data_IF_508583637410
#
_entry.id   IF_508583637410
#
_cell.length_a   1.000
_cell.length_b   1.000
_cell.length_c   1.000
_cell.angle_alpha   90.00
_cell.angle_beta   90.00
_cell.angle_gamma   90.00
#
_symmetry.space_group_name_H-M   'P 1'
#
loop_
_entity.id
_entity.type
_entity.pdbx_description
1 polymer ?
#
# COMPACT_ATOMS: atom_id res chain seq x y z
N UNK A 1 -7.36 -47.81 -1.02
CA UNK A 1 -6.23 -47.44 -1.62
C UNK A 1 -6.16 -46.41 -2.56
N UNK A 2 -5.98 -45.07 -1.79
CA UNK A 2 -6.54 -43.42 -2.66
C UNK A 2 -4.84 -43.53 -2.87
N UNK A 3 -4.74 -43.30 -4.29
CA UNK A 3 -3.43 -42.86 -5.26
C UNK A 3 -3.21 -41.58 -5.39
N UNK A 4 -2.49 -41.21 -4.79
CA UNK A 4 -1.71 -39.49 -4.51
C UNK A 4 -1.04 -39.43 -5.67
N UNK A 5 -1.97 -39.02 -6.60
CA UNK A 5 -1.29 -38.31 -8.10
C UNK A 5 -0.66 -37.18 -7.67
N UNK A 6 0.83 -37.02 -7.07
CA UNK A 6 1.99 -36.21 -7.38
C UNK A 6 2.47 -35.76 -8.43
N UNK A 7 2.18 -34.98 -9.63
CA UNK A 7 2.20 -34.89 -10.76
C UNK A 7 3.57 -33.98 -10.40
N UNK A 8 4.66 -34.84 -10.61
CA UNK A 8 6.48 -33.81 -10.27
C UNK A 8 6.15 -32.67 -11.09
N UNK A 9 6.53 -31.43 -10.58
CA UNK A 9 7.67 -30.67 -11.45
C UNK A 9 7.93 -30.92 -13.09
N UNK A 10 7.60 -30.60 -14.17
CA UNK A 10 8.45 -30.61 -15.66
C UNK A 10 7.49 -31.71 -16.06
N UNK A 11 5.88 -32.00 -16.31
CA UNK A 11 5.37 -32.84 -17.12
C UNK A 11 4.10 -32.50 -18.09
N UNK A 12 3.75 -30.93 -17.37
CA UNK A 12 3.11 -29.75 -18.09
C UNK A 12 3.68 -28.97 -19.02
N UNK A 13 3.21 -28.68 -20.27
CA UNK A 13 4.12 -27.95 -21.46
C UNK A 13 4.20 -26.51 -20.80
N UNK A 14 5.59 -26.31 -20.03
CA UNK A 14 5.38 -24.98 -19.38
C UNK A 14 5.22 -23.58 -20.14
N UNK A 15 4.50 -23.54 -22.04
CA UNK A 15 5.11 -22.50 -22.33
C UNK A 15 3.48 -21.45 -22.68
N UNK A 16 2.73 -22.01 -21.84
CA UNK A 16 1.64 -21.04 -22.17
C UNK A 16 1.25 -20.41 -20.72
N UNK A 17 2.04 -19.39 -20.10
CA UNK A 17 1.25 -18.39 -19.62
C UNK A 17 0.36 -17.28 -20.28
N UNK A 18 -0.63 -16.17 -20.05
CA UNK A 18 -1.47 -15.52 -20.68
C UNK A 18 -0.24 -14.32 -21.28
N UNK A 19 -0.58 -14.50 -22.63
CA UNK A 19 -0.03 -13.75 -23.82
C UNK A 19 -0.96 -12.49 -23.17
N UNK A 20 -0.36 -11.18 -22.34
CA UNK A 20 -1.07 -9.98 -22.43
C UNK A 20 -0.22 -9.04 -23.49
N UNK A 21 -1.37 -8.23 -23.92
CA UNK A 21 -0.84 -7.80 -25.07
C UNK A 21 -0.15 -6.49 -24.20
N UNK A 22 1.04 -5.90 -24.69
CA UNK A 22 1.77 -5.04 -24.00
C UNK A 22 1.63 -3.88 -22.98
N UNK A 23 0.67 -3.69 -23.43
CA UNK A 23 0.09 -2.58 -22.30
C UNK A 23 -0.27 -2.84 -20.68
N UNK A 24 -0.93 -4.21 -21.15
CA UNK A 24 -1.48 -5.25 -19.93
C UNK A 24 0.02 -5.61 -19.32
N UNK A 25 0.94 -6.53 -20.36
CA UNK A 25 2.00 -6.74 -19.53
C UNK A 25 2.91 -5.80 -18.80
N UNK A 26 2.69 -4.22 -19.58
CA UNK A 26 3.26 -3.35 -18.40
C UNK A 26 2.80 -3.38 -17.07
N UNK A 27 1.24 -2.89 -17.00
CA UNK A 27 0.18 -3.00 -16.08
C UNK A 27 0.79 -4.03 -15.17
N UNK A 28 1.31 -5.11 -15.58
CA UNK A 28 0.96 -6.22 -14.54
C UNK A 28 2.63 -6.59 -14.40
N UNK A 29 3.61 -6.28 -14.41
CA UNK A 29 4.83 -6.23 -13.94
C UNK A 29 5.76 -4.77 -13.73
N UNK A 30 5.12 -3.78 -13.66
CA UNK A 30 6.22 -2.54 -13.23
C UNK A 30 4.86 -1.86 -12.59
N UNK A 31 4.19 -2.03 -11.49
CA UNK A 31 3.27 -1.23 -10.73
C UNK A 31 3.79 -0.79 -10.01
N UNK A 32 4.71 -1.21 -8.60
CA UNK A 32 5.08 -0.79 -7.99
C UNK A 32 6.27 0.31 -8.46
N UNK A 33 7.34 -0.05 -9.03
CA UNK A 33 8.11 1.19 -9.41
C UNK A 33 7.79 2.40 -10.10
N UNK A 34 6.81 2.16 -10.95
CA UNK A 34 6.26 3.06 -11.22
C UNK A 34 4.92 4.03 -10.93
N UNK A 35 4.59 3.03 -9.56
CA UNK A 35 3.69 4.15 -8.82
C UNK A 35 5.22 4.73 -8.03
N UNK A 36 5.98 4.78 -7.12
CA UNK A 36 6.83 4.96 -6.42
C UNK A 36 7.33 6.37 -7.13
N UNK A 37 7.98 6.31 -8.75
CA UNK A 37 8.45 7.13 -9.40
C UNK A 37 7.52 7.86 -9.86
N UNK A 38 6.45 7.84 -10.56
CA UNK A 38 5.24 8.66 -10.48
C UNK A 38 4.91 9.29 -9.49
N UNK A 39 4.79 9.28 -7.85
CA UNK A 39 4.80 9.70 -6.87
C UNK A 39 5.80 10.93 -6.59
N UNK A 40 7.09 10.43 -6.60
CA UNK A 40 8.72 11.10 -6.87
C UNK A 40 8.44 12.14 -7.87
N UNK A 41 7.98 11.92 -9.06
CA UNK A 41 7.79 12.99 -9.95
C UNK A 41 6.79 13.83 -9.39
N UNK A 42 5.72 13.43 -9.43
CA UNK A 42 4.81 14.82 -8.92
C UNK A 42 4.86 15.41 -8.13
N UNK A 43 5.85 15.04 -6.89
CA UNK A 43 6.27 15.54 -5.77
C UNK A 43 7.46 16.77 -6.38
N UNK A 44 8.22 16.74 -6.82
CA UNK A 44 9.59 17.04 -7.26
C UNK A 44 9.20 18.26 -8.58
N UNK A 45 7.95 17.76 -9.38
CA UNK A 45 7.03 19.06 -10.18
C UNK A 45 6.10 19.82 -9.32
N UNK A 46 5.66 19.36 -8.21
CA UNK A 46 5.02 20.53 -7.22
C UNK A 46 6.00 21.05 -6.64
N UNK A 47 7.13 21.04 -6.07
CA UNK A 47 7.92 21.09 -5.17
C UNK A 47 8.63 23.04 -6.27
N UNK A 48 8.88 22.26 -7.61
CA UNK A 48 9.29 23.28 -8.66
C UNK A 48 8.49 24.27 -8.92
N UNK A 49 7.15 24.35 -8.89
CA UNK A 49 5.93 25.16 -9.01
C UNK A 49 5.71 25.86 -8.28
N UNK A 50 5.24 25.42 -6.86
CA UNK A 50 5.88 26.14 -5.66
C UNK A 50 7.20 27.20 -5.54
N UNK A 51 8.54 27.04 -5.81
CA UNK A 51 9.41 27.49 -5.99
C UNK A 51 9.11 28.52 -7.38
N UNK A 52 8.84 28.32 -8.12
CA UNK A 52 8.71 29.37 -9.25
C UNK A 52 7.86 30.53 -8.95
N UNK A 53 6.86 30.02 -8.18
CA UNK A 53 5.53 31.16 -7.46
C UNK A 53 6.16 31.90 -6.94
N UNK A 54 7.70 31.83 -6.35
CA UNK A 54 8.20 32.79 -5.22
C UNK A 54 7.55 32.20 -4.12
N UNK A 55 7.29 31.06 -3.64
CA UNK A 55 7.15 30.45 -2.03
C UNK A 55 7.99 29.13 -1.75
N UNK A 56 8.17 29.38 -0.68
CA UNK A 56 9.05 28.14 -0.20
C UNK A 56 8.83 26.73 -0.79
N UNK A 57 9.45 25.99 -0.89
CA UNK A 57 8.82 24.66 -1.68
C UNK A 57 9.09 23.49 -0.41
N UNK A 58 9.73 24.03 0.72
CA UNK A 58 9.43 22.75 1.79
C UNK A 58 8.34 23.32 2.58
N UNK A 59 7.49 24.08 2.26
CA UNK A 59 5.85 24.71 3.37
C UNK A 59 4.82 23.84 2.54
N UNK A 60 5.17 22.62 2.13
CA UNK A 60 3.70 21.97 1.49
C UNK A 60 2.47 21.48 2.27
N UNK A 61 2.69 21.85 3.49
CA UNK A 61 1.16 21.88 4.42
C UNK A 61 0.46 23.14 4.19
N UNK A 62 1.69 24.44 4.47
CA UNK A 62 0.72 25.39 4.29
C UNK A 62 0.01 25.67 2.74
N UNK A 63 0.80 24.90 1.57
CA UNK A 63 0.67 24.92 0.47
C UNK A 63 -1.12 24.39 0.64
N UNK A 64 -0.88 23.18 1.26
CA UNK A 64 -1.80 22.12 1.19
C UNK A 64 -3.17 23.06 1.43
N UNK A 65 -2.82 23.59 2.67
CA UNK A 65 -4.17 24.35 3.05
C UNK A 65 -4.81 25.73 1.89
N UNK A 66 -4.40 25.72 0.85
CA UNK A 66 -4.87 26.24 0.14
C UNK A 66 -5.82 27.59 0.39
N UNK A 67 -4.86 28.45 0.89
CA UNK A 67 -5.09 29.71 1.72
C UNK A 67 -5.28 30.95 0.84
N UNK A 68 -6.06 32.09 0.59
CA UNK A 68 -6.14 32.69 -0.41
C UNK A 68 -4.60 33.59 -0.84
N UNK A 69 -3.47 33.41 -0.20
CA UNK A 69 -2.45 33.79 -0.31
C UNK A 69 -1.38 32.78 -1.52
N UNK A 70 -1.85 31.70 -1.20
CA UNK A 70 -1.17 30.45 -2.38
C UNK A 70 -1.93 30.78 -3.06
N UNK A 71 -2.74 31.38 -3.46
CA UNK A 71 -3.21 31.01 -5.23
C UNK A 71 -2.74 31.90 -5.97
N UNK A 72 -2.84 31.45 -7.45
CA UNK A 72 -1.40 31.89 -7.96
C UNK A 72 -0.27 31.54 -8.22
N UNK A 73 0.23 30.93 -6.74
CA UNK A 73 1.80 30.59 -6.84
C UNK A 73 1.74 29.62 -7.87
N UNK A 74 1.00 28.47 -8.12
CA UNK A 74 1.45 27.81 -8.96
C UNK A 74 0.28 27.22 -9.76
N UNK A 75 0.63 26.79 -11.49
CA UNK A 75 -0.60 26.63 -11.89
C UNK A 75 -1.67 25.79 -11.86
N UNK A 76 -2.67 26.23 -11.78
CA UNK A 76 -3.85 25.05 -11.56
C UNK A 76 -3.92 23.74 -11.76
N UNK A 77 -3.54 23.48 -12.92
CA UNK A 77 -3.91 22.97 -13.73
C UNK A 77 -2.51 22.19 -13.13
N UNK A 78 -1.40 22.60 -13.54
CA UNK A 78 -0.18 21.81 -12.51
C UNK A 78 -0.74 21.37 -11.31
N UNK A 79 -1.01 21.89 -10.07
CA UNK A 79 -1.09 21.57 -8.64
C UNK A 79 -2.11 20.06 -9.04
N UNK A 80 -3.51 20.35 -10.19
CA UNK A 80 -4.28 19.11 -10.49
C UNK A 80 -3.39 18.08 -11.05
N UNK A 81 -2.85 18.31 -11.88
CA UNK A 81 -1.95 17.33 -12.70
C UNK A 81 -0.81 16.31 -11.65
N UNK A 82 -0.54 17.18 -10.30
CA UNK A 82 0.88 16.71 -9.50
C UNK A 82 -0.57 15.84 -8.67
N UNK A 83 -1.36 16.31 -8.07
CA UNK A 83 -2.92 15.42 -7.15
C UNK A 83 -3.02 14.39 -7.84
N UNK A 84 -3.29 14.67 -9.20
CA UNK A 84 -3.82 13.50 -9.79
C UNK A 84 -2.48 12.10 -10.32
N UNK A 85 -1.21 12.72 -10.74
CA UNK A 85 0.05 11.94 -9.97
C UNK A 85 0.33 11.23 -8.76
N UNK A 86 -0.09 11.67 -8.09
CA UNK A 86 -0.48 11.40 -6.81
C UNK A 86 -1.31 10.32 -6.34
N UNK A 87 -2.36 10.46 -7.04
CA UNK A 87 -3.65 9.85 -7.16
C UNK A 87 -2.84 8.30 -7.92
N UNK A 88 -2.54 8.46 -9.04
CA UNK A 88 -2.46 7.27 -10.08
C UNK A 88 -1.70 6.39 -9.82
N UNK A 89 -0.25 7.10 -9.22
CA UNK A 89 0.73 6.33 -8.31
C UNK A 89 0.45 5.63 -6.99
N UNK A 90 -0.32 5.73 -6.42
CA UNK A 90 -0.99 5.21 -5.32
C UNK A 90 -1.97 4.13 -5.53
N UNK A 91 -2.81 4.03 -6.67
CA UNK A 91 -3.21 3.35 -7.21
C UNK A 91 -2.38 2.15 -8.20
N UNK A 92 -1.38 2.39 -8.83
CA UNK A 92 -0.16 1.63 -8.99
C UNK A 92 -0.06 0.49 -8.27
N UNK A 93 0.77 1.36 -6.72
CA UNK A 93 1.00 0.49 -5.83
C UNK A 93 0.28 -0.16 -5.29
N UNK A 94 -1.16 -0.18 -5.69
CA UNK A 94 -2.27 -0.76 -4.69
C UNK A 94 -2.64 -2.12 -5.87
N UNK A 95 -2.41 -1.69 -7.29
CA UNK A 95 -2.22 -2.69 -8.13
C UNK A 95 -1.28 -3.79 -8.04
N UNK A 96 -0.32 -3.27 -7.51
CA UNK A 96 1.11 -4.45 -7.38
C UNK A 96 0.46 -5.23 -6.58
N UNK A 97 -0.17 -4.72 -4.88
CA UNK A 97 -0.34 -5.48 -4.03
C UNK A 97 -1.61 -6.34 -4.46
N UNK A 98 -2.57 -5.81 -5.18
CA UNK A 98 -3.82 -7.16 -5.34
C UNK A 98 -3.30 -8.34 -6.31
N UNK A 99 -2.16 -7.59 -7.04
CA UNK A 99 -1.97 -8.85 -8.04
C UNK A 99 -0.63 -10.28 -7.25
N UNK A 100 0.50 -9.60 -6.35
CA UNK A 100 0.84 -10.15 -5.12
C UNK A 100 0.04 -11.02 -4.48
N UNK A 101 -0.93 -10.49 -3.99
CA UNK A 101 -1.84 -11.10 -3.17
C UNK A 101 -2.80 -12.69 -3.26
N UNK A 102 -2.87 -11.98 -4.73
CA UNK A 102 -3.73 -13.29 -5.36
C UNK A 102 -2.76 -14.60 -5.41
N UNK A 103 -1.62 -14.09 -5.93
CA UNK A 103 -0.46 -15.26 -6.30
C UNK A 103 -0.23 -15.61 -4.68
N UNK A 104 0.03 -14.85 -3.72
CA UNK A 104 1.07 -15.14 -2.25
C UNK A 104 0.55 -15.82 -1.52
N UNK A 105 -0.96 -16.21 -1.64
CA UNK A 105 -1.68 -16.52 -0.43
C UNK A 105 -0.99 -17.58 0.37
N UNK A 106 -1.19 -18.24 -1.00
CA UNK A 106 -0.25 -19.91 -0.23
C UNK A 106 1.56 -20.25 -0.32
N UNK A 107 2.00 -18.93 -1.09
CA UNK A 107 3.29 -19.10 -1.59
C UNK A 107 4.43 -18.52 -0.59
N UNK A 108 3.84 -17.28 0.10
CA UNK A 108 4.55 -16.22 1.19
C UNK A 108 4.90 -16.51 2.32
N UNK A 109 5.66 -15.88 3.49
CA UNK A 109 5.69 -16.21 5.04
C UNK A 109 4.52 -15.14 5.32
N UNK A 110 4.09 -15.32 6.37
CA UNK A 110 3.62 -14.59 7.53
C UNK A 110 4.15 -13.28 7.27
N UNK A 111 4.76 -13.03 7.80
CA UNK A 111 5.91 -11.72 7.64
C UNK A 111 5.23 -10.63 6.12
N UNK A 112 5.40 -11.51 5.07
CA UNK A 112 5.44 -10.96 4.05
C UNK A 112 3.86 -10.74 3.58
N UNK A 113 2.57 -11.35 3.98
CA UNK A 113 1.57 -11.26 3.95
C UNK A 113 0.96 -10.28 4.89
N UNK A 114 1.90 -9.81 5.81
CA UNK A 114 1.51 -9.06 6.69
C UNK A 114 1.72 -7.10 6.19
N UNK A 115 3.39 -7.46 5.49
CA UNK A 115 3.60 -6.89 4.94
C UNK A 115 2.61 -6.36 3.43
N UNK A 116 2.20 -7.11 2.68
CA UNK A 116 1.05 -6.87 1.95
C UNK A 116 -0.14 -5.68 2.28
N UNK A 117 -1.13 -6.36 3.17
CA UNK A 117 -1.88 -5.43 4.57
C UNK A 117 -1.30 -4.30 4.66
N UNK A 118 -0.26 -4.38 5.28
CA UNK A 118 0.18 -2.63 5.63
C UNK A 118 0.31 -1.84 4.00
N UNK A 119 0.71 -2.43 3.50
CA UNK A 119 1.02 -1.53 1.98
C UNK A 119 -0.33 -1.34 1.36
N UNK A 120 -1.24 -2.21 1.38
CA UNK A 120 -3.06 -1.89 1.04
C UNK A 120 -3.47 -0.84 1.95
N UNK A 121 -3.57 -1.01 2.65
CA UNK A 121 -4.45 0.03 3.62
C UNK A 121 -3.43 1.25 3.91
N UNK A 122 -1.60 1.32 3.54
CA UNK A 122 -1.12 2.82 3.45
C UNK A 122 -1.80 3.35 2.27
N UNK A 123 -2.19 2.64 0.88
CA UNK A 123 -2.02 2.98 -0.09
C UNK A 123 -3.83 3.44 -0.04
N UNK A 124 -4.95 2.58 0.67
CA UNK A 124 -6.30 3.24 1.18
C UNK A 124 -6.23 4.39 1.28
N UNK A 125 -5.55 4.50 2.42
CA UNK A 125 -5.13 5.68 3.01
C UNK A 125 -4.77 7.17 2.37
N UNK A 126 -3.65 6.88 1.73
CA UNK A 126 -3.10 7.75 0.96
C UNK A 126 -4.08 8.26 -0.59
N UNK A 127 -5.09 7.35 -0.85
CA UNK A 127 -5.59 7.46 -1.99
C UNK A 127 -6.76 8.36 -1.65
N UNK A 128 -7.74 7.86 -0.41
CA UNK A 128 -8.47 9.26 0.78
C UNK A 128 -7.80 10.50 0.66
N UNK A 129 -6.71 10.67 0.98
CA UNK A 129 -5.81 11.44 1.33
C UNK A 129 -5.74 12.34 0.21
N UNK A 130 -4.92 12.07 -0.94
CA UNK A 130 -4.92 12.77 -1.74
C UNK A 130 -6.41 13.35 -2.33
N UNK A 131 -7.19 12.22 -2.41
CA UNK A 131 -8.46 12.94 -3.33
C UNK A 131 -8.82 14.21 -2.71
N UNK A 132 -8.85 14.44 -1.11
CA UNK A 132 -9.59 15.17 -0.27
C UNK A 132 -8.43 16.45 -0.18
N UNK A 133 -7.50 16.38 -0.59
CA UNK A 133 -6.65 17.60 -1.02
C UNK A 133 -6.54 17.97 -2.29
N UNK A 134 -7.29 17.40 -3.39
CA UNK A 134 -7.46 17.85 -4.36
C UNK A 134 -9.03 18.34 -4.08
N UNK A 135 -9.67 18.00 -3.59
CA UNK A 135 -11.42 18.36 -2.73
C UNK A 135 -10.94 19.92 -2.45
N UNK A 136 -9.84 19.82 -2.04
CA UNK A 136 -9.47 21.47 -0.80
C UNK A 136 -9.42 22.12 -1.54
N UNK A 137 -8.06 22.75 -2.79
CA UNK A 137 -7.92 23.06 -3.64
C UNK A 137 -9.11 23.61 -4.68
N UNK A 138 -9.84 22.22 -5.41
CA UNK A 138 -10.87 22.83 -6.07
C UNK A 138 -11.88 23.50 -5.53
N UNK A 139 -12.24 23.03 -4.13
CA UNK A 139 -12.91 24.14 -3.51
C UNK A 139 -12.75 25.24 -3.13
N UNK A 140 -11.62 25.70 -2.82
CA UNK A 140 -10.63 27.09 -2.89
C UNK A 140 -10.61 27.64 -4.18
N UNK A 141 -10.36 26.92 -5.30
CA UNK A 141 -10.60 27.85 -6.33
C UNK A 141 -12.35 28.07 -6.80
N UNK A 142 -13.34 27.57 -6.65
CA UNK A 142 -14.39 27.87 -7.16
C UNK A 142 -15.27 29.16 -6.41
N UNK A 143 -14.75 28.96 -5.25
CA UNK A 143 -15.14 30.19 -4.01
C UNK A 143 -14.38 31.48 -4.39
N UNK A 144 -13.40 31.81 -5.04
CA UNK A 144 -13.34 33.08 -4.74
C UNK A 144 -13.84 34.45 -4.84
N UNK A 145 -15.07 34.47 -5.70
CA UNK A 145 -15.88 35.53 -6.36
C UNK A 145 -17.13 36.00 -5.32
N UNK A 146 -17.33 35.26 -3.75
CA UNK A 146 -18.44 35.06 -3.16
C UNK A 146 -17.28 36.26 -1.59
N UNK A 147 -17.86 37.20 -0.93
CA UNK A 147 -18.11 37.52 0.24
C UNK A 147 -18.48 36.75 0.79
N UNK A 148 -19.30 35.62 0.46
CA UNK A 148 -20.06 34.57 1.30
C UNK A 148 -18.96 33.41 1.82
N UNK A 149 -17.70 33.56 1.16
CA UNK A 149 -16.90 32.33 1.62
C UNK A 149 -16.30 32.45 3.29
N UNK A 150 -16.45 33.94 4.01
CA UNK A 150 -16.03 33.82 4.93
C UNK A 150 -17.26 33.88 6.07
N UNK A 151 -18.44 33.51 5.11
CA UNK A 151 -19.43 34.00 6.38
C UNK A 151 -19.92 32.71 6.47
N UNK A 152 -20.22 31.42 5.02
CA UNK A 152 -20.75 30.20 5.24
C UNK A 152 -19.42 29.26 5.17
N UNK A 153 -18.48 29.02 4.68
CA UNK A 153 -17.04 28.30 4.70
C UNK A 153 -16.20 28.46 5.72
N UNK A 154 -16.59 29.71 6.02
CA UNK A 154 -15.45 30.52 7.57
C UNK A 154 -15.20 29.41 8.03
N UNK A 155 -13.55 29.18 8.17
CA UNK A 155 -12.76 28.52 9.27
C UNK A 155 -13.06 26.66 9.30
N UNK A 156 -14.40 25.75 9.07
CA UNK A 156 -14.86 25.17 9.47
C UNK A 156 -14.45 23.85 8.85
N UNK A 157 -15.40 23.93 7.63
CA UNK A 157 -15.28 22.81 7.18
C UNK A 157 -14.07 22.39 5.93
N UNK A 158 -13.60 23.30 5.08
CA UNK A 158 -12.49 23.24 4.57
C UNK A 158 -11.42 23.21 5.21
N UNK A 159 -11.22 23.47 6.72
CA UNK A 159 -10.34 23.48 7.27
C UNK A 159 -10.36 21.50 7.93
N UNK A 160 -11.77 21.03 8.10
CA UNK A 160 -11.75 19.91 8.33
C UNK A 160 -11.38 18.58 7.15
N UNK A 161 -12.03 19.45 5.65
CA UNK A 161 -11.53 18.05 5.12
C UNK A 161 -9.65 18.48 4.68
N UNK A 162 -9.16 19.77 5.10
CA UNK A 162 -7.66 19.53 5.12
C UNK A 162 -7.01 18.94 6.06
N UNK A 163 -7.75 19.17 7.28
CA UNK A 163 -7.00 17.96 8.58
C UNK A 163 -7.11 16.55 8.78
N UNK A 164 -8.62 16.25 7.84
CA UNK A 164 -8.54 14.90 7.59
C UNK A 164 -7.52 14.31 6.99
N UNK A 165 -7.73 14.86 5.41
CA UNK A 165 -6.58 14.82 4.92
C UNK A 165 -5.31 14.62 4.97
N UNK A 166 -4.61 15.07 5.78
CA UNK A 166 -3.68 15.38 6.04
C UNK A 166 -3.27 13.88 7.48
N UNK A 167 -4.22 13.95 8.30
CA UNK A 167 -4.39 12.66 9.34
C UNK A 167 -4.15 11.51 8.07
N UNK A 168 -4.84 11.40 7.54
CA UNK A 168 -5.23 10.26 6.94
C UNK A 168 -4.05 9.90 6.05
N UNK A 169 -2.69 11.26 5.45
CA UNK A 169 -2.16 11.09 4.63
C UNK A 169 -0.99 10.84 5.61
N UNK A 170 -0.37 10.91 6.76
CA UNK A 170 0.05 10.74 7.94
C UNK A 170 0.13 9.36 8.87
N UNK A 171 -1.17 8.79 8.55
CA UNK A 171 -1.59 7.03 9.06
C UNK A 171 -0.97 6.56 7.76
N UNK A 172 -1.43 6.62 6.49
CA UNK A 172 -0.95 6.19 5.12
C UNK A 172 0.45 5.83 5.31
N UNK A 173 1.43 6.72 5.43
CA UNK A 173 3.08 7.19 5.89
C UNK A 173 3.39 6.37 6.81
N UNK A 174 2.87 6.25 7.70
CA UNK A 174 3.08 5.03 8.90
C UNK A 174 2.70 3.43 8.11
N UNK A 175 2.07 3.33 8.12
CA UNK A 175 1.29 1.96 6.90
C UNK A 175 2.61 1.78 5.92
N UNK A 176 2.97 2.81 4.98
CA UNK A 176 3.64 2.30 4.09
C UNK A 176 5.23 2.25 4.55
N UNK A 177 5.95 3.05 6.37
CA UNK A 177 6.79 2.29 6.86
C UNK A 177 6.49 0.60 7.18
N UNK A 178 5.74 0.28 7.64
CA UNK A 178 5.23 -1.06 7.83
C UNK A 178 5.65 -1.96 6.53
N UNK A 179 4.59 -1.39 5.68
CA UNK A 179 5.02 -2.27 4.24
C UNK A 179 5.82 -2.45 3.55
N UNK A 180 6.66 -1.27 3.67
CA UNK A 180 7.91 -1.66 2.75
C UNK A 180 8.89 -2.96 4.07
N UNK A 181 8.82 -2.33 4.66
CA UNK A 181 9.56 -3.10 5.95
C UNK A 181 9.26 -4.45 6.39
N UNK A 182 8.08 -4.75 6.05
CA UNK A 182 7.85 -6.49 6.22
C UNK A 182 7.81 -6.70 4.87
N UNK A 183 8.09 -6.24 4.21
CA UNK A 183 7.78 -6.82 2.37
C UNK A 183 9.43 -6.87 2.35
N UNK A 184 10.42 -6.17 2.55
CA UNK A 184 11.81 -6.76 2.20
C UNK A 184 11.96 -7.77 3.04
N UNK A 185 11.95 -7.66 4.49
CA UNK A 185 12.33 -8.47 5.47
C UNK A 185 12.22 -9.63 5.45
N UNK A 186 11.14 -10.21 4.93
CA UNK A 186 10.21 -11.53 4.94
C UNK A 186 10.01 -11.95 3.49
N UNK A 187 10.84 -11.21 3.21
CA UNK A 187 10.66 -12.02 1.46
C UNK A 187 11.98 -12.70 1.64
N UNK A 188 11.99 -13.91 0.78
CA UNK A 188 13.24 -15.26 1.01
C UNK A 188 14.32 -14.78 0.51
N UNK A 189 13.88 -14.14 -0.81
CA UNK A 189 15.37 -13.98 -1.54
C UNK A 189 15.76 -11.98 -1.54
N UNK A 190 15.12 -11.40 -0.53
CA UNK A 190 14.75 -10.00 -0.71
C UNK A 190 16.09 -9.41 -0.46
N UNK A 191 16.47 -7.79 -1.58
CA UNK A 191 17.32 -7.27 -1.83
C UNK A 191 18.84 -7.58 -1.02
N UNK A 192 18.00 -6.63 0.50
CA UNK A 192 18.89 -6.50 1.43
C UNK A 192 17.82 -5.89 2.68
N UNK A 193 17.71 -6.55 3.57
CA UNK A 193 17.06 -6.03 4.61
C UNK A 193 17.05 -4.82 5.07
N UNK A 194 18.13 -3.80 4.94
CA UNK A 194 18.79 -2.82 5.37
C UNK A 194 18.28 -1.63 4.51
N UNK A 195 17.84 -2.09 3.17
CA UNK A 195 16.46 -1.32 2.53
C UNK A 195 15.07 -0.96 3.08
N UNK A 196 14.88 -2.66 4.00
CA UNK A 196 13.45 -2.48 4.59
C UNK A 196 13.44 -1.46 5.82
N UNK A 197 14.69 -0.92 6.54
CA UNK A 197 14.51 -0.26 7.73
C UNK A 197 14.62 1.00 6.61
N UNK A 198 15.51 0.99 5.81
CA UNK A 198 15.82 2.60 5.40
C UNK A 198 14.55 3.10 4.87
N UNK A 199 13.49 2.55 4.30
CA UNK A 199 12.22 3.12 3.91
C UNK A 199 11.20 3.04 5.13
N UNK A 200 11.20 2.17 5.77
CA UNK A 200 10.62 1.99 7.04
C UNK A 200 11.06 3.20 8.14
N UNK A 201 11.97 3.94 7.87
CA UNK A 201 12.62 4.84 9.44
C UNK A 201 12.52 6.32 8.11
N UNK A 202 12.71 6.30 6.81
CA UNK A 202 12.10 7.32 5.90
C UNK A 202 10.19 7.99 6.28
N UNK A 203 9.81 6.82 5.91
CA UNK A 203 8.05 6.84 6.01
C UNK A 203 7.68 7.13 7.43
N UNK A 204 8.03 6.33 8.32
CA UNK A 204 7.92 6.44 9.93
C UNK A 204 8.26 8.22 9.86
N UNK A 205 9.40 8.38 9.77
CA UNK A 205 9.77 9.85 9.67
C UNK A 205 9.13 11.41 9.60
N UNK A 206 8.40 10.91 7.76
CA UNK A 206 7.78 11.70 7.24
C UNK A 206 5.79 11.56 7.98
N UNK A 207 5.52 10.57 8.20
CA UNK A 207 3.97 10.51 8.83
C UNK A 207 4.15 10.95 10.92
N UNK A 208 5.13 10.61 11.53
CA UNK A 208 5.55 11.46 12.78
C UNK A 208 5.63 12.90 12.58
N UNK A 209 6.65 13.53 11.41
CA UNK A 209 6.63 14.79 11.34
C UNK A 209 5.22 15.52 10.90
N UNK A 210 4.24 14.94 9.96
CA UNK A 210 3.07 15.20 9.64
C UNK A 210 2.30 15.47 10.60
N UNK A 211 2.05 14.38 11.85
CA UNK A 211 1.39 14.53 12.86
C UNK A 211 1.82 15.76 13.91
N UNK A 212 2.79 15.61 13.85
CA UNK A 212 3.57 17.11 14.71
C UNK A 212 2.92 18.22 14.08
N UNK A 213 3.31 18.81 13.10
CA UNK A 213 2.88 19.48 12.25
C UNK A 213 1.70 20.01 12.61
N UNK A 214 0.86 18.63 12.26
CA UNK A 214 -0.91 18.75 12.73
C UNK A 214 -1.27 19.20 14.06
N UNK A 215 -0.61 19.46 14.88
CA UNK A 215 -0.26 19.54 16.58
C UNK A 215 0.01 21.37 16.40
N UNK A 216 1.07 21.29 16.14
CA UNK A 216 1.48 22.74 16.05
C UNK A 216 1.15 23.74 15.24
N UNK A 217 0.21 23.28 14.47
CA UNK A 217 -0.38 24.41 13.12
C UNK A 217 -0.67 26.00 13.38
N UNK A 218 -0.87 26.26 15.09
CA UNK A 218 -1.31 28.06 15.22
C UNK A 218 0.41 28.47 15.86
N UNK A 219 0.92 27.59 16.41
CA UNK A 219 2.21 28.28 16.76
C UNK A 219 3.70 28.24 15.77
N UNK A 220 4.57 28.80 16.71
CA UNK A 220 5.72 29.56 15.54
C UNK A 220 6.13 27.99 15.35
N UNK A 221 6.42 26.94 16.17
CA UNK A 221 7.19 25.16 15.54
C UNK A 221 6.71 24.73 14.45
N UNK A 222 5.60 25.25 13.78
CA UNK A 222 4.59 24.57 13.01
C UNK A 222 5.42 24.53 11.45
N UNK A 223 6.67 25.64 11.39
CA UNK A 223 7.66 26.36 10.06
C UNK A 223 8.57 25.43 10.39
N UNK A 224 8.72 25.13 11.46
CA UNK A 224 9.84 24.14 11.38
C UNK A 224 9.79 22.40 11.25
N UNK A 225 8.80 22.49 11.70
CA UNK A 225 7.72 20.65 11.58
C UNK A 225 7.47 20.30 10.38
N UNK A 226 6.80 21.41 9.60
CA UNK A 226 6.71 20.96 8.05
C UNK A 226 7.20 21.26 7.09
N UNK A 227 8.66 21.91 7.59
CA UNK A 227 9.98 21.80 6.48
C UNK A 227 10.96 20.35 6.43
N UNK A 228 10.64 19.90 8.08
CA UNK A 228 11.07 18.17 7.97
C UNK A 228 9.88 17.41 7.65
N UNK A 229 8.86 17.85 7.62
CA UNK A 229 7.84 16.81 7.01
C UNK A 229 8.15 16.52 5.75
N UNK A 230 8.24 17.59 4.86
CA UNK A 230 8.61 18.00 3.09
C UNK A 230 9.84 17.34 2.69
N UNK A 231 10.75 17.32 3.46
CA UNK A 231 11.87 17.55 3.33
C UNK A 231 12.07 15.22 3.63
N UNK A 232 11.45 14.69 4.70
CA UNK A 232 11.40 13.36 5.20
C UNK A 232 10.59 12.51 4.02
N UNK A 233 9.30 13.33 3.40
CA UNK A 233 8.73 12.48 2.76
C UNK A 233 9.41 12.71 1.29
N UNK A 234 10.53 13.71 1.05
CA UNK A 234 11.07 13.75 -0.11
C UNK A 234 12.04 12.56 -0.08
N UNK A 235 12.63 12.36 1.18
CA UNK A 235 13.89 11.68 1.22
C UNK A 235 12.87 9.82 0.87
N UNK A 236 11.53 9.84 1.54
CA UNK A 236 11.28 8.38 1.61
C UNK A 236 10.75 8.41 0.41
N UNK A 237 10.20 8.98 -0.72
CA UNK A 237 10.00 9.25 -1.87
C UNK A 237 11.10 9.04 -2.78
N UNK A 238 12.18 9.34 -2.59
CA UNK A 238 13.40 8.56 -3.06
C UNK A 238 13.73 7.63 -2.98
N UNK A 239 14.17 7.38 -1.85
CA UNK A 239 14.62 5.85 -1.32
C UNK A 239 13.48 4.25 -1.39
N UNK A 240 12.49 5.10 -1.71
CA UNK A 240 11.32 3.79 -1.77
C UNK A 240 11.25 3.61 -3.39
N UNK A 241 11.56 4.51 -4.47
CA UNK A 241 11.64 4.67 -5.35
C UNK A 241 13.09 3.52 -6.12
N UNK A 242 13.85 4.32 -5.34
CA UNK A 242 15.29 3.12 -5.69
C UNK A 242 15.27 1.91 -5.33
N UNK A 243 14.25 1.57 -3.94
CA UNK A 243 13.93 0.42 -3.38
C UNK A 243 12.83 -0.55 -4.65
N UNK A 244 12.42 0.05 -4.52
CA UNK A 244 10.95 -0.51 -5.69
C UNK A 244 11.85 -1.24 -7.10
N UNK A 245 12.73 0.24 -7.75
CA UNK A 245 13.08 -0.58 -9.17
C UNK A 245 14.19 -1.72 -8.88
N UNK A 246 14.75 -2.20 -7.73
CA UNK A 246 15.31 -3.10 -7.14
C UNK A 246 14.99 -4.20 -6.65
N UNK A 247 13.87 -4.10 -5.79
CA UNK A 247 12.90 -5.04 -5.26
C UNK A 247 11.68 -5.75 -6.18
N UNK A 248 11.10 -4.43 -6.87
CA UNK A 248 10.05 -5.49 -7.80
C UNK A 248 10.54 -6.60 -8.67
N UNK A 249 11.30 -6.31 -9.34
CA UNK A 249 12.38 -7.18 -10.28
C UNK A 249 12.75 -8.44 -9.85
N UNK A 250 13.27 -8.46 -8.71
CA UNK A 250 13.22 -9.66 -7.47
C UNK A 250 12.25 -10.32 -7.15
N UNK A 251 11.59 -9.65 -6.74
CA UNK A 251 9.78 -10.09 -6.47
C UNK A 251 9.41 -11.08 -7.77
N UNK A 252 9.55 -10.67 -9.00
CA UNK A 252 9.04 -11.11 -10.42
C UNK A 252 9.69 -11.96 -10.59
N UNK A 253 10.99 -12.47 -10.38
CA UNK A 253 12.03 -13.26 -10.72
C UNK A 253 11.94 -14.63 -9.92
N UNK A 254 11.64 -14.25 -8.79
CA UNK A 254 11.53 -15.55 -7.70
C UNK A 254 9.90 -15.91 -7.48
N UNK A 255 8.88 -15.15 -8.40
CA UNK A 255 7.71 -15.24 -8.44
C UNK A 255 7.33 -17.11 -8.74
N UNK A 256 7.15 -17.30 -7.92
CA UNK A 256 6.82 -19.03 -8.14
C UNK A 256 5.74 -19.12 -9.33
N UNK A 257 6.28 -19.28 -10.69
CA UNK A 257 4.42 -19.20 -11.84
C UNK A 257 4.09 -20.59 -10.51
N UNK A 258 2.76 -20.83 -10.62
CA UNK A 258 1.69 -21.62 -10.02
C UNK A 258 1.22 -21.78 -11.40
N UNK A 259 2.45 -23.05 -12.00
CA UNK A 259 2.04 -24.01 -13.03
C UNK A 259 0.49 -24.63 -12.71
N UNK A 260 -0.29 -24.58 -13.38
CA UNK A 260 -1.57 -24.88 -13.68
C UNK A 260 -1.94 -27.11 -12.85
N UNK A 261 -0.56 -27.48 -12.62
CA UNK A 261 0.39 -28.51 -11.75
C UNK A 261 -0.08 -28.17 -10.68
N UNK A 262 1.01 -27.02 -10.26
CA UNK A 262 0.58 -26.68 -8.43
C UNK A 262 -0.11 -26.28 -8.18
N UNK A 263 -1.09 -25.45 -9.09
CA UNK A 263 -2.38 -24.42 -7.94
C UNK A 263 -3.36 -26.52 -8.02
N UNK A 264 -3.21 -27.24 -9.15
CA UNK A 264 -4.02 -28.44 -8.49
C UNK A 264 -3.24 -29.38 -7.47
N UNK A 265 -2.15 -29.10 -7.50
CA UNK A 265 -1.74 -30.03 -5.81
C UNK A 265 -1.71 -29.15 -4.96
N UNK A 266 -2.02 -27.79 -4.67
CA UNK A 266 -2.68 -27.44 -3.78
C UNK A 266 -4.04 -27.13 -3.17
N UNK A 267 -4.76 -27.67 -4.52
CA UNK A 267 -5.87 -27.96 -4.21
C UNK A 267 -6.43 -28.94 -3.88
N UNK A 268 -6.03 -30.38 -4.27
CA UNK A 268 -5.79 -31.89 -3.55
C UNK A 268 -5.32 -31.37 -2.20
N UNK A 269 -3.96 -30.95 -1.82
CA UNK A 269 -3.70 -30.59 -0.20
C UNK A 269 -4.68 -30.06 0.66
N UNK A 270 -5.26 -28.80 0.19
CA UNK A 270 -6.38 -28.07 0.80
C UNK A 270 -7.65 -29.02 0.84
N UNK A 271 -8.07 -29.67 -0.23
CA UNK A 271 -9.25 -30.91 -0.18
C UNK A 271 -9.44 -31.94 1.03
N UNK A 272 -7.68 -32.53 0.97
CA UNK A 272 -7.33 -33.66 1.18
C UNK A 272 -7.20 -33.05 3.22
N UNK A 273 -6.32 -31.87 3.73
CA UNK A 273 -7.07 -31.15 4.84
C UNK A 273 -8.49 -30.86 5.27
N UNK A 274 -9.10 -30.87 4.16
CA UNK A 274 -10.64 -30.67 4.83
C UNK A 274 -11.11 -32.35 4.59
N UNK A 275 -10.44 -32.57 3.92
CA UNK A 275 -10.98 -34.13 4.11
C UNK A 275 -10.45 -35.06 5.55
N UNK A 276 -9.20 -34.96 6.20
CA UNK A 276 -8.41 -35.25 7.55
C UNK A 276 -9.46 -34.43 8.86
N UNK A 277 -10.14 -33.63 8.63
CA UNK A 277 -10.67 -32.78 9.52
C UNK A 277 -12.33 -33.68 9.68
N UNK A 278 -12.75 -34.47 8.43
CA UNK A 278 -14.10 -35.19 8.48
C UNK A 278 -15.17 -34.44 7.73
N UNK A 279 -16.47 -34.94 7.85
CA UNK A 279 -17.81 -33.56 7.93
C UNK A 279 -17.42 -33.35 9.63
N UNK A 280 -18.08 -32.23 9.84
CA UNK A 280 -18.38 -31.88 10.99
C UNK A 280 -19.53 -32.52 12.17
N UNK A 281 -18.93 -32.95 13.12
CA UNK A 281 -19.62 -34.15 13.71
C UNK A 281 -20.64 -32.91 14.40
N UNK A 282 -21.97 -33.58 14.39
CA UNK A 282 -23.06 -32.57 14.25
C UNK A 282 -23.76 -33.46 15.28
N UNK A 283 -24.50 -32.99 15.96
CA UNK A 283 -25.86 -33.98 17.32
C UNK A 283 -26.52 -34.13 16.08
N UNK A 284 -27.90 -35.02 16.48
CA UNK A 284 -28.77 -35.47 16.21
C UNK A 284 -30.21 -34.08 15.89
N UNK A 285 -29.43 -32.68 16.32
CA UNK A 285 -30.26 -32.05 15.90
C UNK A 285 -29.46 -30.99 14.80
N UNK A 286 -28.78 -31.27 14.56
CA UNK A 286 -27.68 -30.33 13.55
C UNK A 286 -26.87 -28.95 13.78
N UNK A 287 -26.62 -29.52 15.63
CA UNK A 287 -25.59 -28.38 16.02
C UNK A 287 -23.97 -29.18 15.66
N UNK A 288 -23.45 -28.33 16.32
CA UNK A 288 -21.84 -28.89 16.16
C UNK A 288 -21.73 -29.41 17.20
N UNK A 289 -21.43 -30.47 17.62
CA UNK A 289 -20.70 -31.17 18.88
C UNK A 289 -19.25 -30.93 18.97
N UNK A 290 -18.88 -30.04 20.04
CA UNK A 290 -17.33 -30.04 20.05
C UNK A 290 -16.88 -31.14 20.70
N UNK A 291 -17.49 -31.82 21.54
CA UNK A 291 -17.21 -32.72 22.15
C UNK A 291 -16.40 -33.92 21.82
N UNK A 292 -17.21 -34.42 20.42
CA UNK A 292 -16.94 -35.22 19.76
C UNK A 292 -15.97 -34.79 18.74
N UNK A 293 -16.14 -34.02 18.40
CA UNK A 293 -15.02 -33.29 17.34
C UNK A 293 -13.09 -33.39 17.99
N UNK A 294 -13.84 -33.01 19.38
CA UNK A 294 -12.23 -32.91 20.35
C UNK A 294 -11.71 -34.50 20.03
N UNK A 295 -12.47 -35.18 20.46
CA UNK A 295 -11.98 -36.71 20.72
C UNK A 295 -11.63 -37.46 18.76
N UNK A 296 -12.07 -37.00 18.03
CA UNK A 296 -11.50 -36.99 16.60
C UNK A 296 -10.60 -36.57 16.58
N UNK A 297 -10.38 -35.33 16.30
CA UNK A 297 -8.64 -34.17 16.72
C UNK A 297 -7.89 -35.08 17.59
N UNK A 298 -8.36 -36.06 18.94
CA UNK A 298 -6.95 -36.59 18.92
C UNK A 298 -6.64 -38.28 18.52
N UNK A 299 -7.75 -38.61 18.38
CA UNK A 299 -7.89 -39.79 17.56
C UNK A 299 -6.83 -39.61 16.29
N UNK A 300 -6.89 -38.72 15.93
CA UNK A 300 -6.22 -38.56 14.41
C UNK A 300 -4.90 -37.96 14.30
N UNK A 301 -4.05 -37.68 16.02
CA UNK A 301 -3.10 -37.55 16.02
C UNK A 301 -2.14 -38.73 16.62
N UNK A 302 -2.75 -39.13 17.58
CA UNK A 302 -2.93 -40.47 18.06
C UNK A 302 -2.12 -41.83 17.40
N UNK A 303 -2.98 -41.73 16.20
CA UNK A 303 -2.53 -42.65 15.19
C UNK A 303 -1.84 -42.17 13.99
N UNK A 304 -1.30 -41.07 13.91
CA UNK A 304 -0.29 -40.50 13.80
C UNK A 304 1.17 -41.01 14.18
N UNK A 305 1.53 -40.95 15.37
CA UNK A 305 2.41 -41.20 16.66
C UNK A 305 2.69 -42.54 16.47
N UNK A 306 1.99 -43.44 16.07
CA UNK A 306 2.13 -45.29 16.03
C UNK A 306 2.13 -45.86 14.54
N UNK A 307 2.71 -44.87 13.97
CA UNK A 307 2.90 -45.22 12.32
C UNK A 307 4.44 -44.43 12.14
N UNK A 308 5.18 -43.69 13.13
CA UNK A 308 6.84 -43.64 12.95
C UNK A 308 7.37 -44.40 13.67
#
# INVERSE_FOLDING_TARGET
>A
MYFTYVVRPGEAPESRGPQFEPVWEFLMNYNLRAGFALQLLSFVVLAIGIYNGGKDPLALLTFFRALPENFGVTPFSLTLLCHGGFIVGTLLIMSFIQMSEDDASIKQCRGYRAGTKFLLQATSFGAVSWCLSMITFLGATYHFGAQWMEEQIGDGSNWLIYFSSRLFDAFGLMLYAGGCFFLETYHSEGTNESWGWLCGAAFLAAGVFEVLALNFINSGLFAIVERLYTFSLGIALVISTFWAFIFEPVCHRYDVKLTQSALRNEYYKSRNAMAFYGPAVVDDNGEVDIAAATEQVQNSLTNQMMMQ
#
